data_IF_942647761703
#
_entry.id   IF_942647761703
#
_cell.length_a   1.000
_cell.length_b   1.000
_cell.length_c   1.000
_cell.angle_alpha   90.00
_cell.angle_beta   90.00
_cell.angle_gamma   90.00
#
_symmetry.space_group_name_H-M   'P 1'
#
loop_
_entity.id
_entity.type
_entity.pdbx_description
1 polymer ?
#
# COMPACT_ATOMS: atom_id res chain seq x y z
N UNK A 1 6.62 -20.58 -8.37
CA UNK A 1 5.86 -20.24 -8.81
C UNK A 1 4.72 -20.41 -7.66
N UNK A 2 4.34 -21.30 -7.00
CA UNK A 2 3.66 -21.91 -5.93
C UNK A 2 3.67 -20.95 -4.66
N UNK A 3 5.25 -20.82 -4.28
CA UNK A 3 5.13 -19.26 -3.16
C UNK A 3 4.42 -18.18 -3.49
N UNK A 4 4.68 -17.61 -5.16
CA UNK A 4 4.62 -15.99 -5.67
C UNK A 4 3.11 -16.17 -5.42
N UNK A 5 2.07 -17.59 -6.03
CA UNK A 5 0.50 -17.39 -5.88
C UNK A 5 0.03 -17.19 -4.73
N UNK A 6 0.82 -17.99 -3.99
CA UNK A 6 0.52 -17.86 -2.23
C UNK A 6 0.48 -16.57 -1.66
N UNK A 7 1.47 -15.80 -1.78
CA UNK A 7 1.65 -14.55 -1.42
C UNK A 7 0.85 -13.65 -2.08
N UNK A 8 0.14 -13.87 -3.43
CA UNK A 8 -0.59 -12.95 -3.76
C UNK A 8 -1.74 -13.29 -3.37
N UNK A 9 -2.30 -14.29 -2.56
CA UNK A 9 -3.92 -14.49 -2.20
C UNK A 9 -3.50 -14.08 -1.23
N UNK A 10 -2.68 -14.25 -0.04
CA UNK A 10 -2.79 -14.10 1.34
C UNK A 10 -2.52 -12.38 1.61
N UNK A 11 -2.26 -11.56 0.24
CA UNK A 11 -2.20 -10.16 0.39
C UNK A 11 -3.54 -9.94 0.00
N UNK A 12 -4.48 -10.83 -1.11
CA UNK A 12 -5.74 -10.18 -1.21
C UNK A 12 -6.63 -11.02 0.16
N UNK A 13 -6.21 -11.81 0.68
CA UNK A 13 -7.43 -11.98 1.46
C UNK A 13 -7.18 -11.60 3.11
N UNK A 14 -5.91 -10.63 3.54
CA UNK A 14 -5.20 -10.31 4.49
C UNK A 14 -5.20 -8.60 4.42
N UNK A 15 -5.42 -7.90 4.37
CA UNK A 15 -5.50 -6.37 3.90
C UNK A 15 -4.25 -5.55 3.83
N UNK A 16 -3.97 -6.01 5.76
CA UNK A 16 -2.51 -5.16 5.92
C UNK A 16 -1.24 -5.68 5.26
N UNK A 17 -1.61 -7.24 4.64
CA UNK A 17 -0.21 -8.24 4.01
C UNK A 17 0.05 -7.03 2.99
N UNK A 18 -0.80 -6.84 2.61
CA UNK A 18 -0.22 -6.45 1.08
C UNK A 18 0.42 -4.89 1.52
N UNK A 19 -0.34 -4.45 2.11
CA UNK A 19 0.60 -2.94 2.71
C UNK A 19 1.63 -2.79 3.18
N UNK A 20 2.05 -3.62 3.93
CA UNK A 20 3.44 -4.33 4.50
C UNK A 20 4.81 -4.59 3.34
N UNK A 21 4.15 -5.79 2.27
CA UNK A 21 4.65 -6.11 1.23
C UNK A 21 4.71 -5.03 0.50
N UNK A 22 4.22 -3.85 0.36
CA UNK A 22 4.44 -2.45 -0.40
C UNK A 22 5.62 -1.86 -0.33
N UNK A 23 5.55 -1.61 1.56
CA UNK A 23 6.44 -1.15 1.85
C UNK A 23 8.00 -2.11 2.25
N UNK A 24 7.87 -2.91 1.97
CA UNK A 24 9.27 -4.05 1.58
C UNK A 24 9.48 -3.28 0.64
N UNK A 25 8.61 -3.81 -0.35
CA UNK A 25 9.55 -3.51 -2.18
C UNK A 25 9.75 -2.29 -1.45
N UNK A 26 9.27 -1.27 -1.51
CA UNK A 26 9.25 0.34 -1.56
C UNK A 26 10.92 0.41 -0.86
N UNK A 27 10.92 0.03 0.38
CA UNK A 27 12.23 0.14 1.08
C UNK A 27 13.41 -0.40 0.66
N UNK A 28 13.69 -2.14 0.11
CA UNK A 28 14.43 -2.44 -0.85
C UNK A 28 15.01 -1.62 -2.10
N UNK A 29 13.98 -1.51 -2.64
CA UNK A 29 14.30 -0.40 -3.55
C UNK A 29 14.77 1.06 -3.60
N UNK A 30 14.36 1.78 -2.23
CA UNK A 30 14.97 3.06 -2.00
C UNK A 30 16.21 3.07 -1.54
N UNK A 31 17.06 1.76 -1.33
CA UNK A 31 18.52 1.56 -1.07
C UNK A 31 19.19 2.16 -2.37
N UNK A 32 18.75 1.85 -3.30
CA UNK A 32 19.57 2.52 -4.40
C UNK A 32 19.66 4.23 -4.59
N UNK A 33 19.08 4.50 -4.16
CA UNK A 33 18.65 5.83 -4.17
C UNK A 33 19.48 6.35 -3.10
N UNK A 34 19.80 7.72 -2.99
CA UNK A 34 20.17 8.84 -1.37
C UNK A 34 19.38 9.77 -1.67
N UNK A 35 17.98 9.63 -1.21
CA UNK A 35 16.66 10.88 -1.14
C UNK A 35 15.94 11.19 -2.43
N UNK A 36 15.83 12.64 -2.68
CA UNK A 36 15.27 13.03 -3.60
C UNK A 36 16.21 13.08 -5.18
N UNK A 37 16.65 12.07 -5.76
CA UNK A 37 16.92 12.05 -7.42
C UNK A 37 15.90 11.93 -7.79
N UNK A 38 16.92 12.08 -8.89
CA UNK A 38 15.66 11.42 -9.93
C UNK A 38 14.75 10.16 -10.75
N UNK A 39 15.83 9.36 -9.78
CA UNK A 39 14.92 7.79 -9.78
C UNK A 39 14.73 7.69 -8.26
N UNK A 40 14.84 8.06 -7.49
CA UNK A 40 14.04 8.38 -5.86
C UNK A 40 12.93 9.67 -6.61
N UNK A 41 12.84 10.22 -6.76
CA UNK A 41 11.37 10.94 -7.12
C UNK A 41 10.48 9.81 -8.01
N UNK A 42 10.98 9.13 -9.07
CA UNK A 42 10.07 8.25 -9.84
C UNK A 42 9.83 6.89 -9.07
N UNK A 43 10.73 6.59 -8.16
CA UNK A 43 9.88 5.36 -6.87
C UNK A 43 9.18 6.24 -6.13
N UNK A 44 9.14 6.92 -5.95
CA UNK A 44 8.60 7.65 -4.81
C UNK A 44 7.35 7.85 -5.65
N UNK A 45 6.85 8.54 -6.64
CA UNK A 45 5.65 8.64 -7.61
C UNK A 45 4.68 7.43 -7.82
N UNK A 46 5.50 6.71 -8.15
CA UNK A 46 5.19 5.22 -8.52
C UNK A 46 4.49 4.47 -7.28
N UNK A 47 5.95 4.50 -6.37
CA UNK A 47 5.37 3.47 -5.11
C UNK A 47 4.27 4.35 -4.42
N UNK A 48 3.79 6.04 -4.40
CA UNK A 48 2.75 6.06 -3.55
C UNK A 48 1.07 5.98 -4.35
N UNK A 49 0.87 5.87 -5.68
CA UNK A 49 0.16 5.63 -6.69
C UNK A 49 -0.25 3.95 -6.88
N UNK A 50 1.17 3.40 -7.04
CA UNK A 50 0.58 1.93 -6.97
C UNK A 50 0.12 1.59 -5.48
N UNK A 51 0.75 1.81 -4.37
CA UNK A 51 0.25 1.86 -3.03
C UNK A 51 -1.20 2.31 -2.58
N UNK A 52 -1.84 3.17 -3.42
CA UNK A 52 -3.00 3.78 -2.81
C UNK A 52 -3.86 2.82 -4.00
N UNK A 53 -3.43 2.36 -4.79
CA UNK A 53 -4.66 1.11 -5.85
C UNK A 53 -4.64 -0.06 -5.05
N UNK A 54 -2.86 -0.62 -4.55
CA UNK A 54 -3.35 -1.72 -4.01
C UNK A 54 -4.29 -2.18 -2.69
N UNK A 55 -3.87 -0.96 -1.62
CA UNK A 55 -3.93 -1.38 -0.71
C UNK A 55 -5.97 -1.14 -0.73
N UNK A 56 -6.19 -1.91 -0.17
CA UNK A 56 -8.13 -2.58 0.39
C UNK A 56 -8.24 -1.92 1.27
N UNK A 57 -9.52 -1.78 1.46
CA UNK A 57 -9.88 -0.94 2.96
C UNK A 57 -10.25 -2.33 3.89
N UNK A 58 -10.20 -2.12 5.33
CA UNK A 58 -9.90 -3.26 6.35
C UNK A 58 -8.12 -3.53 6.85
N UNK A 59 -7.75 -2.48 6.13
CA UNK A 59 -6.45 -2.52 6.51
C UNK A 59 -6.19 -1.33 8.14
N UNK A 60 -6.33 -2.20 9.55
CA UNK A 60 -6.59 -1.50 10.56
C UNK A 60 -5.45 -0.21 11.13
N UNK A 61 -4.16 -0.16 10.71
CA UNK A 61 -3.13 0.55 11.03
C UNK A 61 -3.46 2.24 10.06
N UNK A 62 -3.92 1.71 8.58
CA UNK A 62 -3.65 2.95 7.74
C UNK A 62 -5.36 3.35 7.66
N UNK A 63 -6.00 2.67 7.64
CA UNK A 63 -7.77 3.02 7.94
C UNK A 63 -7.53 4.14 9.67
N UNK A 64 -7.23 3.94 10.39
CA UNK A 64 -7.30 4.25 11.51
C UNK A 64 -7.05 5.88 11.45
N UNK A 65 -6.75 6.66 10.81
CA UNK A 65 -5.95 8.11 10.54
C UNK A 65 -7.33 8.46 9.20
N UNK A 66 -7.99 8.07 8.66
CA UNK A 66 -9.31 7.97 7.91
C UNK A 66 -10.03 8.05 8.61
N UNK A 67 -10.31 6.86 9.84
CA UNK A 67 -11.71 7.14 10.41
C UNK A 67 -11.79 7.98 11.76
N UNK A 68 -10.67 8.21 11.97
CA UNK A 68 -10.78 9.27 13.08
C UNK A 68 -10.71 10.65 12.41
N UNK A 69 -10.57 10.96 11.40
CA UNK A 69 -10.59 12.13 10.65
C UNK A 69 -12.31 12.06 9.92
N UNK A 70 -12.95 11.22 9.38
CA UNK A 70 -14.09 11.02 8.51
C UNK A 70 -15.39 10.38 9.03
N UNK A 71 -15.37 9.42 10.53
CA UNK A 71 -16.17 8.42 10.75
C UNK A 71 -16.60 9.44 12.51
N UNK A 72 -17.67 8.62 12.16
CA UNK A 72 -18.01 9.06 13.87
C UNK A 72 -17.22 8.10 14.74
N UNK A 73 -17.48 8.34 16.05
CA UNK A 73 -17.40 7.11 17.21
C UNK A 73 -17.85 5.71 17.22
N UNK A 74 -17.26 4.68 16.97
CA UNK A 74 -17.93 3.60 16.69
C UNK A 74 -18.17 2.92 15.02
N UNK A 75 -17.83 3.80 14.13
CA UNK A 75 -18.07 3.54 12.42
C UNK A 75 -16.50 3.62 12.35
N UNK A 76 -16.31 2.02 11.49
CA UNK A 76 -15.34 1.48 11.29
C UNK A 76 -15.92 1.67 9.17
N UNK A 77 -14.00 1.83 8.69
CA UNK A 77 -14.28 1.47 7.24
C UNK A 77 -13.88 0.16 6.90
N UNK A 78 -14.66 -0.82 6.23
CA UNK A 78 -14.65 -1.76 5.51
C UNK A 78 -14.57 -2.19 4.22
N UNK A 79 -14.27 -3.26 3.88
CA UNK A 79 -14.14 -3.44 2.42
C UNK A 79 -15.50 -5.01 2.44
N UNK A 80 -16.45 -5.32 1.89
CA UNK A 80 -17.22 -6.42 1.79
C UNK A 80 -17.18 -6.55 0.53
N UNK A 81 -16.14 -7.75 0.15
CA UNK A 81 -16.28 -8.23 -1.14
C UNK A 81 -17.91 -8.60 -1.57
N UNK A 82 -18.69 -7.68 -2.03
CA UNK A 82 -19.74 -8.74 -2.81
C UNK A 82 -19.64 -9.84 -3.45
N UNK A 83 -19.36 -11.17 -3.34
CA UNK A 83 -19.32 -12.13 -4.37
C UNK A 83 -20.82 -12.10 -5.09
N UNK A 84 -21.25 -11.69 -5.71
CA UNK A 84 -21.67 -11.71 -6.69
C UNK A 84 -21.68 -13.24 -7.32
N UNK A 85 -23.32 -14.21 -7.89
CA UNK A 85 -22.61 -15.13 -8.66
C UNK A 85 -23.75 -14.82 -9.93
N UNK A 86 -23.29 -14.02 -11.00
CA UNK A 86 -24.26 -13.59 -11.52
C UNK A 86 -25.54 -14.22 -13.11
N UNK A 87 -23.92 -15.65 -13.01
CA UNK A 87 -24.20 -16.95 -14.07
C UNK A 87 -22.90 -17.59 -13.82
N UNK A 88 -22.95 -18.61 -14.06
CA UNK A 88 -22.21 -19.58 -14.22
C UNK A 88 -21.07 -19.33 -15.08
N UNK A 89 -19.60 -18.97 -14.27
CA UNK A 89 -18.73 -18.45 -14.91
C UNK A 89 -18.03 -17.26 -14.63
N UNK A 90 -19.01 -16.40 -13.87
CA UNK A 90 -18.72 -14.73 -13.71
C UNK A 90 -18.61 -14.90 -12.24
N UNK A 91 -17.50 -14.38 -11.64
CA UNK A 91 -17.45 -13.88 -10.34
C UNK A 91 -16.71 -12.88 -10.80
N UNK A 92 -18.12 -11.33 -10.03
CA UNK A 92 -17.59 -9.98 -10.13
C UNK A 92 -17.59 -9.79 -8.60
N UNK A 93 -16.27 -9.32 -8.32
CA UNK A 93 -15.51 -8.66 -7.33
C UNK A 93 -15.70 -7.30 -7.25
N UNK A 94 -16.89 -6.96 -7.06
CA UNK A 94 -16.94 -5.34 -6.49
C UNK A 94 -16.84 -4.64 -5.53
N UNK A 95 -15.68 -4.75 -4.67
CA UNK A 95 -14.83 -3.94 -3.48
C UNK A 95 -15.54 -2.45 -2.92
N UNK A 96 -17.11 -2.84 -2.76
CA UNK A 96 -17.50 -1.11 -2.63
C UNK A 96 -16.93 -0.89 -0.87
N UNK A 97 -16.35 0.14 -0.89
CA UNK A 97 -16.15 0.41 0.44
C UNK A 97 -17.02 1.03 1.22
N UNK A 98 -17.52 0.66 2.47
CA UNK A 98 -18.50 0.61 3.32
C UNK A 98 -18.02 1.50 4.87
N UNK A 99 -18.93 1.94 4.99
CA UNK A 99 -18.63 2.50 6.56
C UNK A 99 -19.86 1.25 7.58
N UNK A 100 -19.42 0.45 8.35
CA UNK A 100 -20.46 -0.38 9.05
C UNK A 100 -19.87 0.17 10.45
N UNK A 101 -20.61 -0.22 11.53
CA UNK A 101 -20.83 -0.07 13.06
C UNK A 101 -20.34 -0.80 13.32
N UNK A 102 -20.00 -0.76 14.87
CA UNK A 102 -19.25 -2.07 15.85
C UNK A 102 -19.50 -3.65 15.48
N UNK A 103 -20.84 -3.96 15.44
CA UNK A 103 -21.26 -5.03 15.14
C UNK A 103 -21.42 -5.53 13.85
N UNK A 104 -20.42 -4.63 13.12
CA UNK A 104 -20.39 -5.18 11.64
C UNK A 104 -21.59 -5.00 10.54
N UNK A 105 -22.41 -4.29 11.05
CA UNK A 105 -23.57 -3.96 9.97
C UNK A 105 -23.15 -2.62 8.99
N UNK A 106 -23.44 -3.05 7.63
CA UNK A 106 -23.55 -1.59 6.70
C UNK A 106 -24.45 -0.63 7.50
N UNK A 107 -24.03 0.08 7.19
CA UNK A 107 -24.44 1.90 7.73
C UNK A 107 -24.92 2.66 6.46
N UNK A 108 -23.58 2.67 5.45
CA UNK A 108 -23.91 3.41 4.18
C UNK A 108 -22.22 3.29 2.95
N UNK A 109 -22.49 3.15 1.71
CA UNK A 109 -21.52 3.40 0.90
C UNK A 109 -20.76 4.92 0.87
N UNK A 110 -19.16 4.65 0.77
CA UNK A 110 -18.26 5.44 1.03
C UNK A 110 -17.79 5.88 -0.41
N UNK A 111 -17.71 7.46 -0.49
CA UNK A 111 -16.81 7.61 -2.27
C UNK A 111 -15.70 7.38 -2.58
N UNK A 112 -15.46 6.24 -3.00
CA UNK A 112 -14.15 5.32 -3.79
C UNK A 112 -13.22 6.58 -4.32
N UNK A 113 -13.48 7.43 -4.82
CA UNK A 113 -12.16 8.90 -4.99
C UNK A 113 -11.86 9.56 -3.46
N UNK A 114 -12.41 9.41 -2.39
CA UNK A 114 -12.78 9.95 -1.57
C UNK A 114 -11.47 9.11 -0.73
N UNK A 115 -11.82 8.42 -0.70
CA UNK A 115 -10.80 6.61 0.01
C UNK A 115 -9.03 6.30 -1.15
N UNK A 116 -9.58 6.78 -2.14
CA UNK A 116 -8.26 6.83 -2.94
C UNK A 116 -6.99 8.08 -2.55
N UNK A 117 -8.30 9.13 -2.69
CA UNK A 117 -7.30 10.60 -2.43
C UNK A 117 -6.39 10.15 -1.09
N UNK A 118 -7.17 9.92 -0.22
CA UNK A 118 -6.69 9.95 1.35
C UNK A 118 -5.63 8.78 1.04
N UNK A 119 -5.89 7.77 0.53
CA UNK A 119 -4.66 6.81 0.30
C UNK A 119 -3.61 7.38 0.13
N UNK A 120 -3.52 8.11 -1.26
CA UNK A 120 -2.64 8.72 -1.95
C UNK A 120 -2.02 9.81 -0.81
N UNK A 121 -2.70 10.64 -0.36
CA UNK A 121 -1.86 11.36 0.83
C UNK A 121 -0.95 10.56 1.67
N UNK A 122 -1.64 9.44 2.14
CA UNK A 122 -0.96 8.84 3.39
C UNK A 122 0.82 8.41 2.83
N UNK A 123 0.20 7.71 1.55
CA UNK A 123 1.70 6.47 1.19
C UNK A 123 2.42 7.41 0.77
N UNK A 124 1.93 8.74 0.05
CA UNK A 124 2.86 10.33 0.10
C UNK A 124 3.61 10.58 0.90
N UNK A 125 2.68 11.05 2.15
CA UNK A 125 3.30 11.18 3.56
C UNK A 125 4.45 10.15 3.80
N UNK A 126 4.03 9.03 4.13
CA UNK A 126 5.05 7.64 4.36
C UNK A 126 6.41 7.47 3.70
N UNK A 127 5.93 7.72 2.43
CA UNK A 127 7.18 7.56 1.20
C UNK A 127 7.98 8.86 0.73
N UNK A 128 7.40 9.81 1.13
CA UNK A 128 8.16 11.40 1.57
C UNK A 128 9.16 11.23 2.51
N UNK A 129 8.20 11.23 4.05
CA UNK A 129 9.28 11.03 5.10
C UNK A 129 10.34 10.05 4.64
N UNK A 130 9.91 8.81 4.16
CA UNK A 130 11.47 7.47 4.34
C UNK A 130 12.10 8.25 2.98
N UNK A 131 12.34 8.68 1.82
CA UNK A 131 12.75 9.35 0.71
C UNK A 131 13.66 10.41 1.60
N UNK A 132 13.26 11.15 2.27
CA UNK A 132 14.22 12.64 3.00
C UNK A 132 14.76 11.98 4.06
N UNK A 133 14.59 11.17 4.87
CA UNK A 133 15.47 10.55 5.79
C UNK A 133 16.83 9.25 5.22
N UNK A 134 16.46 8.93 3.97
CA UNK A 134 17.33 7.92 3.66
C UNK A 134 18.42 8.83 2.98
N UNK A 135 17.95 10.38 2.37
CA UNK A 135 18.80 11.28 2.31
C UNK A 135 19.88 11.93 3.07
N UNK A 136 19.35 11.73 3.73
CA UNK A 136 20.37 12.04 5.12
C UNK A 136 21.56 10.62 5.97
N UNK A 137 21.15 9.70 5.21
CA UNK A 137 22.29 8.40 5.31
C UNK A 137 23.53 8.72 4.62
N UNK A 138 24.72 7.97 5.03
CA UNK A 138 25.37 8.07 3.83
C UNK A 138 25.33 7.01 3.41
N UNK A 139 25.81 7.54 2.01
CA UNK A 139 25.78 6.59 1.00
C UNK A 139 26.67 5.05 1.36
N UNK A 140 25.97 3.92 1.23
CA UNK A 140 26.90 2.28 1.49
C UNK A 140 27.75 2.47 0.56
N UNK A 141 28.88 2.27 0.90
CA UNK A 141 30.21 2.27 0.36
C UNK A 141 29.75 0.93 -0.15
N UNK A 142 29.71 0.77 -1.77
CA UNK A 142 30.03 -0.38 -2.64
C UNK A 142 31.57 -0.46 -3.01
N UNK A 143 32.11 -1.09 -1.74
CA UNK A 143 33.51 -1.74 -2.18
C UNK A 143 33.73 -2.09 -3.77
N UNK A 144 34.14 -1.66 -4.39
CA UNK A 144 34.67 -1.99 -5.74
C UNK A 144 35.87 -2.80 -6.12
N UNK A 145 35.80 -4.62 -5.70
CA UNK A 145 36.16 -5.64 -6.05
C UNK A 145 37.16 -5.42 -7.62
N UNK A 146 37.76 -3.97 -7.71
CA UNK A 146 38.91 -3.66 -8.62
C UNK A 146 40.39 -5.15 -8.79
N UNK A 147 39.73 -6.54 -9.05
CA UNK A 147 41.06 -7.08 -9.22
C UNK A 147 41.11 -6.70 -10.56
N UNK A 148 42.55 -6.00 -10.82
CA UNK A 148 43.41 -5.61 -11.56
C UNK A 148 44.02 -7.02 -12.03
N UNK A 149 44.26 -6.90 -13.17
CA UNK A 149 45.19 -8.02 -13.70
C UNK A 149 46.64 -7.46 -13.65
N UNK A 150 47.51 -7.77 -13.17
CA UNK A 150 48.51 -7.74 -12.73
C UNK A 150 49.76 -8.17 -14.45
N UNK A 151 50.06 -7.25 -14.83
CA UNK A 151 51.14 -7.27 -16.47
C UNK A 151 52.01 -8.57 -16.46
#
# INVERSE_FOLDING_TARGET
MHLFMLLVVVMLEVPWVASGVLLGIFLILLIRFNGWTVGGTFLFTIGAIVSAFVDVPGNPIYNAPFEALFLNEGEYLSATAIIEHPTQGETAVTGDNIIVDADGNELRNINDFLTFFYRLVLYSVIYGVLITLRGFLPKFKTKSTSTSPSE
#
